data_IF_093684429522
#
_entry.id   IF_093684429522
#
_cell.length_a   1.000
_cell.length_b   1.000
_cell.length_c   1.000
_cell.angle_alpha   90.00
_cell.angle_beta   90.00
_cell.angle_gamma   90.00
#
_symmetry.space_group_name_H-M   'P 1'
#
loop_
_entity.id
_entity.type
_entity.pdbx_description
1 polymer ?
#
# COMPACT_ATOMS: atom_id res chain seq x y z
N UNK A 1 16.55 -13.21 -8.66
CA UNK A 1 15.94 -11.64 -8.60
C UNK A 1 15.24 -11.86 -7.07
N UNK A 2 14.03 -12.51 -6.91
CA UNK A 2 13.88 -12.70 -5.41
C UNK A 2 14.74 -13.24 -4.23
N UNK A 3 15.64 -14.17 -4.14
CA UNK A 3 16.28 -14.72 -3.24
C UNK A 3 17.37 -13.89 -3.06
N UNK A 4 17.84 -12.88 -4.19
CA UNK A 4 18.93 -11.81 -3.66
C UNK A 4 18.45 -10.86 -2.66
N UNK A 5 16.97 -10.38 -2.97
CA UNK A 5 16.78 -9.86 -1.71
C UNK A 5 16.49 -10.29 -0.57
N UNK A 6 16.04 -11.54 -0.89
CA UNK A 6 15.89 -12.21 0.61
C UNK A 6 17.43 -12.58 1.49
N UNK A 7 18.61 -12.67 0.73
CA UNK A 7 19.46 -12.62 1.45
C UNK A 7 20.71 -11.28 1.89
N UNK A 8 20.01 -10.13 1.45
CA UNK A 8 20.55 -9.19 1.79
C UNK A 8 19.34 -8.59 2.87
N UNK A 9 18.50 -9.33 3.16
CA UNK A 9 17.75 -8.52 4.48
C UNK A 9 18.30 -8.91 5.61
N UNK A 10 18.66 -7.94 6.61
CA UNK A 10 19.17 -8.37 7.75
C UNK A 10 18.21 -8.97 8.86
N UNK A 11 18.73 -10.08 8.68
CA UNK A 11 17.75 -10.98 10.06
C UNK A 11 18.32 -10.60 11.38
N UNK A 12 18.61 -9.14 11.74
CA UNK A 12 18.80 -8.07 12.97
C UNK A 12 17.60 -8.09 14.10
N UNK A 13 17.09 -9.46 13.96
CA UNK A 13 16.44 -9.28 15.43
C UNK A 13 16.71 -9.51 16.53
N UNK A 14 17.71 -9.48 17.23
CA UNK A 14 18.07 -9.54 18.47
C UNK A 14 17.12 -8.99 19.76
N UNK A 15 17.38 -9.50 20.52
CA UNK A 15 16.47 -9.60 22.14
C UNK A 15 16.08 -7.65 22.32
N UNK A 16 15.07 -7.25 22.52
CA UNK A 16 14.86 -5.85 23.02
C UNK A 16 14.26 -6.33 24.38
N UNK A 17 14.68 -5.22 25.15
CA UNK A 17 14.35 -5.29 26.26
C UNK A 17 12.98 -4.55 26.39
N UNK A 18 12.06 -5.30 27.28
CA UNK A 18 10.61 -4.69 27.32
C UNK A 18 10.32 -3.08 27.77
N UNK A 19 11.14 -2.74 28.61
CA UNK A 19 11.17 -1.12 28.81
C UNK A 19 11.62 -0.25 27.53
N UNK A 20 12.18 -0.73 26.48
CA UNK A 20 12.11 -0.20 25.26
C UNK A 20 11.37 -0.27 24.53
N UNK A 21 10.86 -1.55 24.46
CA UNK A 21 9.34 -1.70 23.46
C UNK A 21 8.64 -0.68 23.61
N UNK A 22 8.02 -0.54 25.07
CA UNK A 22 7.00 -0.30 25.69
C UNK A 22 7.52 1.11 25.57
N UNK A 23 8.57 1.72 25.60
CA UNK A 23 8.68 3.24 25.09
C UNK A 23 8.42 3.60 23.82
N UNK A 24 8.91 2.75 22.83
CA UNK A 24 8.49 3.15 21.46
C UNK A 24 6.92 2.58 20.91
N UNK A 25 6.08 1.79 22.22
CA UNK A 25 5.15 2.00 21.83
C UNK A 25 4.36 3.02 22.29
N UNK A 26 4.81 3.78 23.31
CA UNK A 26 4.03 5.25 23.82
C UNK A 26 3.88 5.70 23.03
N UNK A 27 5.38 6.29 22.50
CA UNK A 27 6.00 7.48 21.31
C UNK A 27 4.76 7.36 19.92
N UNK A 28 4.59 5.44 19.42
CA UNK A 28 3.82 5.71 18.76
C UNK A 28 2.30 6.01 18.51
N UNK A 29 1.76 5.97 19.92
CA UNK A 29 0.46 6.35 20.32
C UNK A 29 0.25 7.76 20.31
N UNK A 30 1.60 8.46 21.12
CA UNK A 30 1.43 9.87 21.22
C UNK A 30 1.53 10.37 19.74
N UNK A 31 2.60 10.03 18.79
CA UNK A 31 2.14 10.32 17.90
C UNK A 31 0.72 10.17 16.41
N UNK A 32 0.45 9.23 17.08
CA UNK A 32 -1.21 8.88 16.24
C UNK A 32 -2.33 9.89 17.17
N UNK A 33 -1.98 10.09 18.53
CA UNK A 33 -3.27 10.90 19.16
C UNK A 33 -3.05 12.52 18.12
N UNK A 34 -1.74 13.08 18.03
CA UNK A 34 -1.72 14.60 17.94
C UNK A 34 -2.02 14.47 15.73
N UNK A 35 -2.35 13.28 15.33
CA UNK A 35 -2.87 13.43 13.95
C UNK A 35 -4.27 13.32 14.13
N UNK A 36 -4.85 14.87 15.06
CA UNK A 36 -6.10 14.96 14.80
C UNK A 36 -7.21 14.06 14.16
N UNK A 37 -7.75 13.21 14.64
CA UNK A 37 -8.65 12.07 14.12
C UNK A 37 -8.49 12.05 12.44
N UNK A 38 -7.24 11.66 12.32
CA UNK A 38 -6.68 11.51 10.93
C UNK A 38 -6.05 9.72 10.99
N UNK A 39 -6.25 9.40 9.84
CA UNK A 39 -6.03 7.92 9.22
C UNK A 39 -4.50 8.08 9.87
N UNK A 40 -4.14 6.80 10.60
CA UNK A 40 -2.92 6.84 11.18
C UNK A 40 -1.64 6.25 10.14
N UNK A 41 -2.38 5.35 9.82
CA UNK A 41 -1.57 4.65 8.30
C UNK A 41 -1.70 5.33 7.24
N UNK A 42 -1.32 4.73 6.60
CA UNK A 42 -1.48 5.00 4.83
C UNK A 42 -2.46 4.73 4.17
N UNK A 43 -3.48 5.92 3.79
CA UNK A 43 -5.09 5.65 3.27
C UNK A 43 -4.95 4.88 1.75
N UNK A 44 -5.66 3.97 1.79
CA UNK A 44 -6.12 3.11 1.00
C UNK A 44 -7.05 3.13 -0.07
N UNK A 45 -7.42 5.04 -0.15
CA UNK A 45 -8.51 5.42 -1.20
C UNK A 45 -10.07 5.04 -0.67
N UNK A 46 -9.93 4.01 0.41
CA UNK A 46 -11.48 3.52 0.52
C UNK A 46 -11.88 3.56 1.39
N UNK A 47 -12.65 5.27 1.83
CA UNK A 47 -13.03 6.16 3.30
C UNK A 47 -13.42 4.89 4.48
N UNK A 48 -14.34 3.79 4.22
CA UNK A 48 -14.93 3.35 4.97
C UNK A 48 -14.03 2.04 5.57
N UNK A 49 -13.25 1.52 4.71
CA UNK A 49 -12.16 0.61 4.97
C UNK A 49 -10.82 1.31 5.76
N UNK A 50 -10.53 2.61 5.51
CA UNK A 50 -9.51 3.09 6.32
C UNK A 50 -9.86 3.25 7.78
N UNK A 51 -11.53 3.70 7.74
CA UNK A 51 -11.79 4.05 8.78
C UNK A 51 -12.01 2.63 10.02
N UNK A 52 -12.14 1.91 9.20
CA UNK A 52 -12.05 0.32 10.42
C UNK A 52 -10.77 -0.34 10.15
N UNK A 53 -9.62 -0.06 9.62
CA UNK A 53 -8.64 -1.08 9.82
C UNK A 53 -7.06 0.21 10.14
N UNK A 54 -7.47 1.93 10.16
CA UNK A 54 -7.09 2.84 10.46
C UNK A 54 -6.00 2.97 9.26
N UNK A 55 -6.04 2.97 7.95
CA UNK A 55 -4.88 3.07 7.12
C UNK A 55 -4.19 1.47 7.10
N UNK A 56 -3.51 1.70 5.97
CA UNK A 56 -2.33 0.43 6.28
C UNK A 56 -0.72 1.07 6.62
N UNK A 57 -0.57 0.22 8.09
CA UNK A 57 0.54 0.31 9.06
C UNK A 57 1.85 -0.56 8.61
N UNK A 58 2.79 -0.04 8.31
CA UNK A 58 3.82 -0.39 7.74
C UNK A 58 4.34 -1.90 8.35
N UNK A 59 3.59 -2.81 9.45
CA UNK A 59 3.86 -3.94 10.39
C UNK A 59 2.97 -5.37 9.56
N UNK A 60 1.87 -4.76 8.68
CA UNK A 60 0.74 -5.31 8.41
C UNK A 60 1.15 -6.39 7.33
N UNK A 61 0.64 -7.46 7.28
CA UNK A 61 0.19 -8.12 6.03
C UNK A 61 -1.12 -8.49 5.73
N UNK A 62 -1.59 -8.17 4.45
CA UNK A 62 -2.73 -7.61 4.48
C UNK A 62 -2.84 -8.89 3.21
N UNK A 63 -4.15 -9.63 3.37
CA UNK A 63 -4.49 -10.68 2.73
C UNK A 63 -5.56 -10.68 1.73
N UNK A 64 -5.57 -10.53 0.15
CA UNK A 64 -6.94 -10.27 -0.25
C UNK A 64 -7.51 -11.71 -0.86
N UNK A 65 -8.12 -12.25 -0.41
CA UNK A 65 -8.66 -13.30 -1.09
C UNK A 65 -10.25 -13.53 -1.52
N UNK A 66 -10.17 -14.56 -2.51
CA UNK A 66 -11.93 -14.39 -3.25
C UNK A 66 -12.03 -15.44 -4.63
N UNK A 67 -13.30 -15.44 -4.96
CA UNK A 67 -12.98 -16.64 -5.73
C UNK A 67 -12.50 -15.92 -7.07
N UNK A 68 -12.39 -16.89 -8.26
CA UNK A 68 -12.04 -15.46 -9.63
C UNK A 68 -12.91 -14.81 -10.33
N UNK A 69 -13.20 -14.10 -10.46
CA UNK A 69 -13.13 -12.62 -11.23
C UNK A 69 -14.19 -11.47 -10.15
N UNK A 70 -13.81 -11.79 -8.75
CA UNK A 70 -14.10 -11.18 -7.66
C UNK A 70 -13.28 -9.86 -7.51
N UNK A 71 -12.94 -9.43 -8.69
CA UNK A 71 -11.98 -7.83 -8.88
C UNK A 71 -10.84 -7.95 -7.89
N UNK A 72 -10.41 -9.17 -7.38
CA UNK A 72 -9.13 -8.96 -6.58
C UNK A 72 -8.20 -7.93 -6.91
N UNK A 73 -7.65 -8.01 -8.14
CA UNK A 73 -6.87 -7.40 -9.23
C UNK A 73 -7.01 -5.69 -8.93
N UNK A 74 -8.60 -5.69 -9.70
CA UNK A 74 -9.03 -4.67 -9.73
C UNK A 74 -8.72 -3.50 -8.35
N UNK A 75 -8.93 -4.56 -7.55
CA UNK A 75 -9.32 -3.74 -5.99
C UNK A 75 -8.20 -3.56 -5.60
N UNK A 76 -6.95 -4.66 -5.58
CA UNK A 76 -5.06 -4.48 -5.47
C UNK A 76 -4.78 -3.11 -6.18
N UNK A 77 -4.69 -3.11 -7.21
CA UNK A 77 -4.22 -1.89 -8.04
C UNK A 77 -5.06 -0.76 -7.93
N UNK A 78 -6.22 -0.18 -7.56
CA UNK A 78 -7.00 0.74 -7.22
C UNK A 78 -6.30 1.38 -5.79
N UNK A 79 -6.40 0.46 -4.79
CA UNK A 79 -5.24 0.69 -3.93
C UNK A 79 -3.99 1.20 -4.16
N UNK A 80 -3.55 0.24 -4.83
CA UNK A 80 -1.73 0.66 -5.21
C UNK A 80 -1.86 2.11 -5.71
N UNK A 81 -3.28 2.10 -6.67
CA UNK A 81 -3.05 3.64 -7.37
C UNK A 81 -3.59 4.88 -6.26
N UNK A 82 -4.21 4.56 -5.11
CA UNK A 82 -4.46 5.59 -4.30
C UNK A 82 -3.41 6.07 -3.28
N UNK A 83 -3.02 5.02 -3.17
CA UNK A 83 -0.97 5.24 -2.64
C UNK A 83 -0.05 5.75 -2.94
N UNK A 84 -0.08 5.71 -4.17
CA UNK A 84 1.25 6.35 -5.21
C UNK A 84 0.55 7.54 -5.01
N UNK A 85 -0.81 8.10 -5.64
CA UNK A 85 -1.45 9.34 -5.17
C UNK A 85 -0.94 9.71 -4.20
N UNK A 86 -1.51 9.59 -3.09
CA UNK A 86 -0.79 10.13 -1.98
C UNK A 86 0.32 10.73 -1.66
N UNK A 87 1.30 9.31 -1.64
CA UNK A 87 2.51 9.68 -1.87
C UNK A 87 2.98 10.81 -2.79
N UNK A 88 2.79 10.99 -3.93
CA UNK A 88 3.19 11.83 -4.60
C UNK A 88 2.65 13.17 -4.39
N UNK A 89 1.74 13.30 -3.37
CA UNK A 89 1.02 14.65 -3.12
C UNK A 89 1.96 14.94 -1.55
N UNK A 90 2.19 14.05 -0.91
CA UNK A 90 2.77 14.31 0.40
C UNK A 90 4.33 14.49 0.58
N UNK A 91 4.55 15.96 0.62
CA UNK A 91 5.70 16.60 1.13
C UNK A 91 7.04 15.66 1.79
N UNK A 92 6.42 15.34 3.01
CA UNK A 92 7.25 15.02 4.12
C UNK A 92 8.12 13.47 3.66
N UNK A 93 7.41 12.68 3.02
CA UNK A 93 8.04 11.52 2.90
C UNK A 93 9.26 12.04 1.60
N UNK A 94 10.18 11.23 1.71
CA UNK A 94 11.34 11.60 0.62
C UNK A 94 11.50 11.20 -0.82
N UNK A 95 11.92 11.85 -1.96
CA UNK A 95 11.20 11.43 -3.20
C UNK A 95 11.25 9.21 -3.77
N UNK A 96 12.50 9.27 -3.04
CA UNK A 96 12.93 7.73 -2.65
C UNK A 96 12.14 6.55 -2.50
N UNK A 97 10.98 7.24 -2.04
CA UNK A 97 10.15 6.37 -0.85
C UNK A 97 8.57 6.43 -1.44
N UNK A 98 8.48 7.59 -2.01
CA UNK A 98 7.27 8.04 -2.62
C UNK A 98 6.68 7.00 -4.06
N UNK A 99 6.17 5.76 -3.42
CA UNK A 99 5.87 5.26 -4.80
C UNK A 99 4.96 3.59 -4.18
N UNK A 100 5.02 2.86 -4.92
CA UNK A 100 4.18 1.32 -4.62
C UNK A 100 5.28 0.84 -5.63
N UNK A 101 5.72 -0.51 -4.91
CA UNK A 101 5.86 -1.67 -5.92
C UNK A 101 5.18 -2.95 -5.84
N UNK A 102 4.47 -2.84 -7.02
CA UNK A 102 3.15 -4.22 -7.50
C UNK A 102 4.01 -5.04 -8.36
N UNK A 103 4.09 -6.07 -7.74
CA UNK A 103 4.74 -7.64 -8.43
C UNK A 103 3.11 -8.37 -8.76
N UNK A 104 3.72 -8.53 -9.72
CA UNK A 104 2.03 -9.74 -10.80
C UNK A 104 3.00 -10.72 -11.29
N UNK A 105 2.14 -11.87 -11.04
CA UNK A 105 2.87 -12.91 -11.68
C UNK A 105 1.29 -13.86 -12.74
N UNK A 106 0.74 -12.77 -13.05
CA UNK A 106 -0.49 -13.98 -13.87
C UNK A 106 -0.59 -12.46 -14.74
N UNK A 107 -0.90 -11.10 -14.86
CA UNK A 107 -1.00 -10.25 -16.12
C UNK A 107 0.54 -9.48 -16.32
N UNK A 108 0.59 -9.14 -17.93
CA UNK A 108 1.61 -9.01 -18.24
C UNK A 108 1.51 -7.10 -17.32
N UNK A 109 2.85 -6.24 -17.26
CA UNK A 109 3.08 -5.00 -17.16
C UNK A 109 2.00 -4.04 -18.08
N UNK A 110 1.63 -4.29 -19.22
CA UNK A 110 1.08 -3.51 -19.97
C UNK A 110 -0.61 -3.94 -19.82
N UNK A 111 -0.48 -5.08 -19.45
CA UNK A 111 -2.50 -5.26 -19.11
C UNK A 111 -2.93 -4.55 -17.97
N UNK A 112 -1.93 -4.49 -16.93
CA UNK A 112 -1.90 -3.47 -15.28
C UNK A 112 -2.35 -2.34 -16.08
N UNK A 113 -1.20 -1.81 -16.72
CA UNK A 113 -0.93 -0.15 -17.12
C UNK A 113 -2.50 0.24 -17.74
N UNK A 114 -2.72 -0.84 -18.61
CA UNK A 114 -3.82 -0.44 -19.09
C UNK A 114 -5.69 -0.89 -18.21
N UNK A 115 -5.25 -1.40 -17.31
CA UNK A 115 -6.10 -1.40 -16.57
C UNK A 115 -6.16 -0.20 -15.57
N UNK A 116 -5.21 0.31 -14.75
CA UNK A 116 -5.13 1.55 -14.06
C UNK A 116 -5.45 2.92 -14.82
N UNK A 117 -5.12 3.01 -15.90
CA UNK A 117 -5.86 4.13 -17.09
C UNK A 117 -7.04 3.92 -17.17
N UNK A 118 -7.48 2.96 -17.46
CA UNK A 118 -9.20 2.82 -17.43
C UNK A 118 -9.64 3.51 -16.21
N UNK A 119 -9.30 2.62 -15.43
CA UNK A 119 -9.78 3.05 -13.70
C UNK A 119 -9.85 4.81 -13.68
N UNK A 120 -9.13 4.96 -13.99
CA UNK A 120 -8.35 6.78 -13.81
C UNK A 120 -9.45 7.69 -14.71
N UNK A 121 -9.59 7.36 -16.16
CA UNK A 121 -9.77 7.91 -17.14
C UNK A 121 -11.15 7.28 -17.26
N UNK A 122 -11.86 6.55 -16.40
CA UNK A 122 -13.64 6.71 -16.62
C UNK A 122 -13.66 6.17 -17.90
N UNK A 123 -13.10 5.58 -18.62
CA UNK A 123 -12.88 5.52 -19.90
C UNK A 123 -12.75 3.65 -20.73
N UNK A 124 -13.40 2.83 -20.97
CA UNK A 124 -13.11 1.38 -21.03
C UNK A 124 -12.40 1.36 -21.64
N UNK A 125 -11.63 0.12 -21.13
CA UNK A 125 -10.25 -0.24 -21.89
C UNK A 125 -10.32 -0.86 -23.33
N UNK A 126 -11.82 -1.06 -23.55
CA UNK A 126 -12.24 -1.75 -24.79
C UNK A 126 -12.29 -0.27 -25.90
N UNK A 127 -12.48 1.10 -25.57
CA UNK A 127 -12.24 1.97 -26.36
C UNK A 127 -10.95 2.36 -26.09
N UNK A 128 -10.34 2.36 -25.49
CA UNK A 128 -8.41 2.63 -25.27
C UNK A 128 -8.29 1.75 -25.87
N UNK A 129 -8.22 0.74 -26.67
CA UNK A 129 -7.39 -0.33 -27.27
C UNK A 129 -7.75 0.01 -28.92
N UNK A 130 -9.10 0.58 -29.25
CA UNK A 130 -9.74 0.51 -30.44
C UNK A 130 -9.29 2.05 -30.99
N UNK A 131 -8.86 3.04 -30.42
CA UNK A 131 -9.20 3.96 -30.99
C UNK A 131 -10.08 5.18 -29.92
#
# INVERSE_FOLDING_TARGET
MLYTLSDQGDAQGGFVDFSTALGSSLAAIEKAYQKEGKISGTPTGLNKLDYRIGGLNDSDLIILAGRPAMGKTALATNIAYNVAEFYSRDKETPPENRGVAFFSLEMSADQLASRILSTVTQTSSQKMRNG
#
